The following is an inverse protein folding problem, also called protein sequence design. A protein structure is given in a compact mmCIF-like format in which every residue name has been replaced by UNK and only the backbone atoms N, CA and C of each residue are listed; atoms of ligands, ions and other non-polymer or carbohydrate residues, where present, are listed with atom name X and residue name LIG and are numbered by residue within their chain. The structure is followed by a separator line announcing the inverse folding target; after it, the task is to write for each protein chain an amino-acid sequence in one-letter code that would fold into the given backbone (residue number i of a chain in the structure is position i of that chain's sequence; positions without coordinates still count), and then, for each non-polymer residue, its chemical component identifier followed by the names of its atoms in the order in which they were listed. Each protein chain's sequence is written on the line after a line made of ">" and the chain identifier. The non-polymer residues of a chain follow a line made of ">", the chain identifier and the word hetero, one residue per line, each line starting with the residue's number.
data_IF_516876519311
#
_entry.id   IF_516876519311
#
_cell.length_a   1.000
_cell.length_b   1.000
_cell.length_c   1.000
_cell.angle_alpha   90.00
_cell.angle_beta   90.00
_cell.angle_gamma   90.00
#
_symmetry.space_group_name_H-M   'P 1'
#
loop_
_entity.id
_entity.type
_entity.pdbx_description
1 polymer ?
#
# COMPACT_ATOMS: atom_id res chain seq x y z
N UNK A 1 -9.25 17.22 8.62
CA UNK A 1 -8.84 16.10 8.65
C UNK A 1 -8.71 16.47 6.65
N UNK A 2 -9.79 15.95 5.62
CA UNK A 2 -9.88 15.85 4.11
C UNK A 2 -10.49 17.47 3.80
N UNK A 3 -10.98 18.37 3.81
CA UNK A 3 -11.18 19.60 3.41
C UNK A 3 -9.92 20.43 3.51
N UNK A 4 -9.48 20.71 4.16
CA UNK A 4 -7.99 21.46 4.21
C UNK A 4 -6.77 20.49 3.93
N UNK A 5 -6.80 18.93 4.09
CA UNK A 5 -6.27 18.48 3.42
C UNK A 5 -4.86 18.33 4.77
N UNK A 6 -5.60 18.76 6.18
CA UNK A 6 -4.78 18.80 7.35
C UNK A 6 -3.90 17.76 7.98
N UNK A 7 -4.29 16.58 7.32
CA UNK A 7 -3.14 15.30 7.75
C UNK A 7 -1.84 15.61 6.65
N UNK A 8 -1.78 15.87 5.74
CA UNK A 8 -1.04 16.09 5.03
C UNK A 8 0.15 17.79 5.47
N UNK A 9 -0.56 17.96 6.59
CA UNK A 9 0.71 19.21 7.26
C UNK A 9 1.41 18.77 8.47
N UNK A 10 2.56 18.45 8.87
CA UNK A 10 3.00 17.96 10.48
C UNK A 10 2.20 18.70 10.90
N UNK A 11 1.67 17.94 12.49
CA UNK A 11 1.03 18.35 13.28
C UNK A 11 -0.43 18.97 12.87
N UNK A 12 -1.01 18.91 11.60
CA UNK A 12 -2.25 19.70 11.51
C UNK A 12 -3.62 19.07 11.99
N UNK A 13 -3.24 17.86 12.53
CA UNK A 13 -4.75 16.95 12.88
C UNK A 13 -3.96 16.24 14.89
N UNK A 14 -4.47 15.69 15.30
CA UNK A 14 -4.03 15.11 16.63
C UNK A 14 -5.44 14.03 16.99
N UNK A 15 -4.94 12.86 17.22
CA UNK A 15 -5.56 11.92 17.46
C UNK A 15 -4.88 11.09 19.01
N UNK A 16 -5.87 10.57 19.84
CA UNK A 16 -5.58 10.58 20.82
C UNK A 16 -4.59 11.37 21.82
N UNK A 17 -4.60 12.49 21.71
CA UNK A 17 -3.92 13.96 22.38
C UNK A 17 -2.38 13.52 21.56
N UNK A 18 -2.19 12.95 20.35
CA UNK A 18 -1.14 12.69 19.82
C UNK A 18 -1.01 13.41 18.56
N UNK A 19 -0.16 14.56 18.27
CA UNK A 19 0.18 15.40 17.16
C UNK A 19 0.37 14.73 15.85
N UNK A 20 -0.18 14.37 14.60
CA UNK A 20 0.07 14.03 13.53
C UNK A 20 0.84 14.10 12.68
N UNK A 21 2.39 13.50 12.57
CA UNK A 21 3.71 14.12 11.77
C UNK A 21 3.90 13.05 10.59
N UNK A 22 2.84 12.84 9.30
CA UNK A 22 3.59 11.55 8.43
C UNK A 22 5.27 11.37 8.17
N UNK A 23 5.90 12.52 8.16
CA UNK A 23 7.27 12.20 8.06
C UNK A 23 7.92 11.71 9.43
N UNK A 24 7.37 11.48 10.42
CA UNK A 24 7.47 10.77 11.56
C UNK A 24 8.19 9.70 10.84
N UNK A 25 7.23 8.74 10.04
CA UNK A 25 7.07 7.84 9.65
C UNK A 25 8.32 7.12 8.56
N UNK A 26 9.01 6.27 9.35
CA UNK A 26 10.50 6.08 8.96
C UNK A 26 10.75 4.32 8.30
N UNK A 27 9.20 3.82 8.63
CA UNK A 27 9.34 2.24 7.77
C UNK A 27 9.18 2.39 6.94
N UNK A 28 9.85 1.35 5.82
CA UNK A 28 9.88 1.23 4.58
C UNK A 28 8.33 0.98 4.70
N UNK A 29 8.05 1.57 3.33
CA UNK A 29 6.76 1.37 3.22
C UNK A 29 6.24 0.94 1.30
N UNK A 30 5.08 0.59 1.27
CA UNK A 30 4.65 0.23 -0.53
C UNK A 30 2.91 1.08 -0.47
N UNK A 31 3.20 1.64 -1.18
CA UNK A 31 2.06 2.53 -1.75
C UNK A 31 1.63 2.17 -3.26
N UNK A 32 0.47 1.42 -3.19
CA UNK A 32 -0.20 0.63 -4.24
C UNK A 32 -1.37 2.08 -4.47
N UNK A 33 -1.84 2.03 -6.05
CA UNK A 33 -2.75 2.76 -6.71
C UNK A 33 -2.70 2.38 -7.85
N UNK A 34 -4.13 2.43 -8.25
CA UNK A 34 -4.50 2.08 -9.88
C UNK A 34 -4.81 3.09 -10.37
N UNK A 35 -4.37 3.30 -12.13
CA UNK A 35 -4.36 4.45 -13.14
C UNK A 35 -6.03 4.77 -13.39
N UNK A 36 -6.81 3.87 -13.33
CA UNK A 36 -8.25 4.81 -14.05
C UNK A 36 -8.24 4.41 -12.13
N UNK A 37 -8.37 4.49 -11.07
CA UNK A 37 -9.05 5.24 -9.73
C UNK A 37 -9.75 6.38 -10.05
N UNK A 38 -11.10 6.28 -10.28
CA UNK A 38 -11.43 7.58 -10.14
C UNK A 38 -12.21 7.89 -8.39
N UNK A 39 -12.21 7.24 -7.46
CA UNK A 39 -11.94 6.88 -6.41
C UNK A 39 -11.03 7.67 -5.10
N UNK A 40 -9.80 6.78 -5.52
CA UNK A 40 -8.50 7.67 -4.89
C UNK A 40 -7.60 7.66 -5.88
N UNK A 41 -7.77 8.74 -6.68
CA UNK A 41 -6.52 9.28 -8.00
C UNK A 41 -5.50 9.10 -7.53
N UNK A 42 -4.72 8.54 -8.27
CA UNK A 42 -3.20 8.01 -8.34
C UNK A 42 -2.61 8.92 -8.33
N UNK A 43 -2.27 10.24 -8.68
CA UNK A 43 -1.79 11.64 -8.44
C UNK A 43 -1.77 12.02 -7.57
N UNK A 44 -3.07 12.05 -6.81
CA UNK A 44 -3.57 12.19 -5.05
C UNK A 44 -2.94 11.54 -4.22
N UNK A 45 -2.54 9.95 -4.39
CA UNK A 45 -2.06 8.99 -3.53
C UNK A 45 -0.75 9.32 -3.79
N UNK A 46 0.14 8.88 -4.27
CA UNK A 46 1.60 9.25 -4.93
C UNK A 46 1.64 10.59 -4.13
N UNK A 47 0.91 11.91 -4.06
CA UNK A 47 1.70 13.09 -3.44
C UNK A 47 1.29 12.45 -2.12
N UNK A 48 0.10 11.49 -1.32
CA UNK A 48 0.90 11.33 -0.10
C UNK A 48 1.60 10.13 0.04
N UNK A 49 2.21 9.64 -0.55
CA UNK A 49 3.13 8.44 -0.85
C UNK A 49 4.35 8.93 -0.71
N UNK A 50 4.90 10.47 -0.97
CA UNK A 50 5.87 11.42 -0.65
C UNK A 50 6.08 11.78 0.72
N UNK A 51 4.90 11.96 1.27
CA UNK A 51 4.66 12.63 3.17
C UNK A 51 5.29 11.62 4.13
N UNK A 52 6.12 10.55 3.67
CA UNK A 52 6.79 9.27 4.37
C UNK A 52 8.44 10.05 4.05
N UNK A 53 9.17 9.79 5.63
CA UNK A 53 10.66 10.12 5.50
C UNK A 53 11.31 8.89 5.04
N UNK A 54 11.17 7.33 5.53
CA UNK A 54 11.05 6.75 5.11
C UNK A 54 11.22 5.73 3.78
N UNK A 55 11.60 4.53 3.34
CA UNK A 55 11.95 4.17 1.99
C UNK A 55 11.10 3.56 1.21
N UNK A 56 9.85 4.56 0.56
CA UNK A 56 9.00 4.65 -0.34
C UNK A 56 8.89 3.69 -1.56
N UNK A 57 8.29 2.55 -1.54
CA UNK A 57 7.84 2.14 -3.20
C UNK A 57 6.94 2.56 -3.39
N UNK A 58 6.57 2.73 -5.00
CA UNK A 58 5.52 3.29 -5.45
C UNK A 58 4.95 2.10 -6.36
N UNK A 59 4.08 1.47 -6.68
CA UNK A 59 3.00 0.88 -8.03
C UNK A 59 1.68 1.49 -8.03
N UNK A 60 1.68 1.15 -9.50
CA UNK A 60 0.46 1.76 -10.13
C UNK A 60 -0.03 0.57 -10.89
N UNK A 61 -1.30 0.16 -10.56
CA UNK A 61 -1.50 -1.29 -11.40
C UNK A 61 -2.33 -0.17 -12.15
N UNK A 62 -2.61 -1.08 -13.61
CA UNK A 62 -3.33 -0.90 -14.41
C UNK A 62 -5.11 -1.45 -13.96
N UNK A 63 -5.90 -0.16 -14.69
CA UNK A 63 -7.28 -1.00 -14.27
C UNK A 63 -7.60 0.17 -13.60
N UNK A 64 -8.97 0.30 -12.95
CA UNK A 64 -9.67 0.87 -11.66
C UNK A 64 -9.76 0.39 -10.65
N UNK A 65 -10.17 1.14 -9.59
CA UNK A 65 -10.48 0.95 -7.62
C UNK A 65 -10.45 -0.74 -7.91
N UNK A 66 -11.43 -1.20 -7.66
CA UNK A 66 -11.11 -2.76 -7.57
C UNK A 66 -10.46 -3.75 -8.43
N UNK A 67 -10.74 -3.78 -10.12
CA UNK A 67 -10.12 -4.19 -10.90
C UNK A 67 -8.92 -4.26 -10.27
N UNK A 68 -7.66 -3.25 -10.67
CA UNK A 68 -6.72 -3.09 -10.66
C UNK A 68 -5.92 -3.39 -9.45
N UNK A 69 -6.74 -3.58 -8.29
CA UNK A 69 -6.15 -3.59 -6.61
C UNK A 69 -6.29 -5.25 -6.37
N UNK A 70 -7.36 -5.88 -6.90
CA UNK A 70 -7.91 -7.26 -7.01
C UNK A 70 -7.46 -7.92 -8.50
N UNK A 71 -5.99 -8.15 -8.76
CA UNK A 71 -5.77 -8.76 -9.88
C UNK A 71 -4.94 -9.69 -9.67
N UNK A 72 -5.47 -10.89 -9.05
CA UNK A 72 -4.72 -12.14 -9.06
C UNK A 72 -3.86 -12.69 -10.00
N UNK A 73 -2.93 -13.25 -9.63
CA UNK A 73 -1.86 -13.25 -10.78
C UNK A 73 -2.12 -14.40 -11.72
N UNK A 74 -2.94 -15.57 -11.22
CA UNK A 74 -3.23 -16.72 -11.99
C UNK A 74 -4.32 -16.37 -13.16
N UNK A 75 -4.79 -14.98 -13.50
CA UNK A 75 -5.64 -14.60 -14.45
C UNK A 75 -4.33 -13.71 -15.42
N UNK A 76 -3.49 -13.03 -15.34
CA UNK A 76 -2.59 -12.47 -16.45
C UNK A 76 -2.92 -11.82 -17.04
N UNK A 77 -3.91 -10.44 -16.11
CA UNK A 77 -4.63 -9.34 -16.52
C UNK A 77 -3.80 -8.14 -16.20
N UNK A 78 -3.88 -7.34 -16.99
CA UNK A 78 -3.37 -6.32 -17.13
C UNK A 78 -2.03 -6.33 -17.23
N UNK A 79 -1.10 -4.76 -16.54
CA UNK A 79 0.05 -4.70 -16.14
C UNK A 79 0.33 -3.26 -15.02
N UNK A 80 1.16 -3.28 -14.55
CA UNK A 80 1.67 -2.51 -13.44
C UNK A 80 2.75 -1.69 -13.89
N UNK A 81 3.14 -0.59 -13.39
CA UNK A 81 4.48 0.09 -13.64
C UNK A 81 4.91 0.50 -11.91
N UNK A 82 6.29 0.42 -12.01
CA UNK A 82 7.21 0.39 -11.09
C UNK A 82 8.42 1.30 -11.49
N UNK A 83 9.30 1.67 -10.53
CA UNK A 83 10.44 2.66 -10.37
C UNK A 83 11.39 1.87 -9.36
N UNK A 84 12.64 2.23 -9.33
CA UNK A 84 13.70 2.04 -8.29
C UNK A 84 14.49 2.98 -7.93
N UNK A 85 13.55 4.24 -8.55
CA UNK A 85 14.70 5.92 -8.20
C UNK A 85 13.56 5.89 -7.12
N UNK A 86 13.77 6.77 -6.22
CA UNK A 86 12.96 7.75 -5.33
C UNK A 86 12.29 8.37 -6.16
N UNK A 87 10.88 8.67 -5.81
CA UNK A 87 9.66 9.65 -5.66
C UNK A 87 9.86 11.06 -6.33
N UNK A 88 10.13 11.13 -7.74
CA UNK A 88 10.25 12.83 -8.25
C UNK A 88 9.16 13.48 -7.78
N UNK A 89 9.42 14.88 -7.84
CA UNK A 89 8.09 16.00 -7.40
C UNK A 89 6.86 15.51 -7.98
N UNK A 90 7.14 15.21 -9.56
CA UNK A 90 5.82 15.44 -10.51
C UNK A 90 5.73 13.66 -10.74
N UNK A 91 4.42 13.14 -10.63
CA UNK A 91 3.72 11.89 -10.91
C UNK A 91 3.93 11.46 -12.41
N UNK A 92 3.80 12.50 -12.86
CA UNK A 92 3.94 12.34 -14.27
C UNK A 92 4.98 12.24 -14.72
N UNK A 93 6.14 12.58 -13.95
CA UNK A 93 8.04 12.25 -13.98
C UNK A 93 8.05 10.76 -13.75
N UNK A 94 7.55 10.36 -12.30
CA UNK A 94 7.44 9.02 -12.39
C UNK A 94 7.16 8.22 -13.39
N UNK A 95 5.92 8.84 -13.89
CA UNK A 95 5.31 7.14 -14.64
C UNK A 95 5.95 7.33 -15.83
N UNK A 96 6.80 8.46 -16.12
CA UNK A 96 7.88 7.96 -17.38
C UNK A 96 9.19 7.77 -17.15
N UNK A 97 9.46 7.98 -16.13
CA UNK A 97 10.84 7.01 -15.70
C UNK A 97 10.44 5.55 -15.28
N UNK A 98 9.13 4.76 -15.10
CA UNK A 98 8.84 3.99 -14.53
C UNK A 98 8.73 2.73 -15.56
N UNK A 99 9.05 1.75 -15.14
CA UNK A 99 8.86 0.32 -15.83
C UNK A 99 7.50 -0.17 -15.87
N UNK A 100 7.04 -0.73 -17.16
CA UNK A 100 5.50 -1.31 -16.82
C UNK A 100 5.84 -2.48 -17.42
N UNK A 101 5.23 -3.32 -16.52
CA UNK A 101 4.92 -5.19 -16.38
C UNK A 101 3.88 -5.51 -16.58
N UNK A 102 4.23 -6.33 -17.37
CA UNK A 102 2.56 -7.48 -17.58
C UNK A 102 2.10 -8.24 -15.90
N UNK A 103 0.81 -8.37 -15.82
CA UNK A 103 0.35 -9.30 -14.93
C UNK A 103 0.33 -8.09 -13.81
N UNK A 104 -0.13 -9.09 -12.90
CA UNK A 104 -0.42 -8.87 -11.39
C UNK A 104 0.71 -8.17 -10.83
N UNK A 105 0.57 -7.11 -10.21
CA UNK A 105 1.71 -6.68 -9.21
C UNK A 105 1.61 -7.00 -7.87
N UNK A 106 1.25 -8.32 -7.28
CA UNK A 106 0.94 -8.62 -6.28
C UNK A 106 2.26 -9.54 -6.35
N UNK A 107 2.73 -10.64 -6.98
CA UNK A 107 4.64 -10.87 -7.04
C UNK A 107 5.61 -9.82 -6.57
N UNK A 108 5.57 -8.78 -7.27
CA UNK A 108 6.51 -8.07 -7.05
C UNK A 108 5.93 -7.21 -5.74
N UNK A 109 4.99 -6.82 -4.80
CA UNK A 109 5.17 -6.55 -3.49
C UNK A 109 4.85 -7.89 -2.87
N UNK A 110 5.23 -8.97 -2.58
CA UNK A 110 5.52 -10.36 -1.88
C UNK A 110 7.06 -9.91 -2.12
N UNK A 111 7.73 -10.12 -3.00
CA UNK A 111 9.15 -10.16 -3.40
C UNK A 111 9.63 -8.95 -2.49
N UNK A 112 8.92 -7.87 -2.64
CA UNK A 112 9.20 -6.78 -1.84
C UNK A 112 9.02 -7.24 -0.08
N UNK A 113 8.12 -7.45 0.04
CA UNK A 113 7.45 -7.90 1.52
C UNK A 113 8.86 -8.70 2.44
N UNK A 114 9.08 -10.03 1.55
CA UNK A 114 9.78 -10.96 1.96
C UNK A 114 10.69 -10.76 2.53
N UNK A 115 11.67 -9.57 1.79
CA UNK A 115 12.92 -8.98 2.33
C UNK A 115 12.59 -8.66 3.96
N UNK A 116 11.56 -8.45 4.95
CA UNK A 116 11.41 -8.09 5.84
C UNK A 116 10.23 -8.90 6.77
N UNK A 117 10.24 -10.14 6.26
CA UNK A 117 9.71 -11.25 6.80
C UNK A 117 10.35 -12.25 7.58
N UNK A 118 12.02 -11.84 7.63
CA UNK A 118 12.65 -12.77 8.49
C UNK A 118 12.98 -14.51 7.89
N UNK A 119 13.76 -15.35 8.53
CA UNK A 119 13.50 -16.31 8.27
C UNK A 119 12.48 -17.28 8.10
N UNK A 120 12.33 -18.08 7.54
CA UNK A 120 10.95 -18.78 7.02
C UNK A 120 11.30 -20.20 8.22
N UNK A 121 10.26 -20.56 8.98
CA UNK A 121 9.78 -21.47 10.39
C UNK A 121 8.99 -22.07 10.00
N UNK A 122 8.52 -23.22 10.37
CA UNK A 122 7.18 -24.11 10.28
C UNK A 122 6.30 -23.27 10.95
N UNK A 123 4.93 -23.70 9.74
CA UNK A 123 3.69 -22.97 10.13
C UNK A 123 3.38 -23.16 11.49
N UNK A 124 2.54 -22.33 12.21
CA UNK A 124 1.89 -22.24 13.14
C UNK A 124 0.54 -22.43 13.23
N UNK A 125 0.25 -23.51 14.60
CA UNK A 125 -1.42 -23.60 14.49
C UNK A 125 -1.73 -22.16 15.03
N UNK A 126 -3.22 -21.92 14.50
CA UNK A 126 -3.76 -20.67 15.09
C UNK A 126 -3.94 -20.72 16.56
N UNK A 127 -3.53 -19.53 17.28
CA UNK A 127 -4.33 -19.70 18.90
C UNK A 127 -2.61 -19.82 19.61
N UNK A 128 -2.75 -19.57 21.02
CA UNK A 128 -1.73 -19.59 21.93
C UNK A 128 -2.62 -19.94 23.29
N UNK A 129 -1.62 -20.18 24.54
CA UNK A 129 -2.41 -20.03 25.57
C UNK A 129 -3.07 -18.52 26.15
N UNK A 130 -2.32 -17.68 25.57
CA UNK A 130 -2.56 -16.37 25.59
C UNK A 130 -4.46 -16.08 24.89
N UNK A 131 -4.46 -16.50 23.68
CA UNK A 131 -5.09 -15.98 22.79
C UNK A 131 -5.69 -17.86 22.16
N UNK A 132 -6.74 -17.61 22.60
CA UNK A 132 -7.56 -19.31 22.27
C UNK A 132 -8.34 -18.92 21.35
N UNK A 133 -8.23 -20.04 20.04
CA UNK A 133 -9.42 -19.27 19.05
C UNK A 133 -10.94 -19.55 19.06
N UNK A 134 -11.56 -18.21 18.56
CA UNK A 134 -12.82 -18.14 19.14
C UNK A 134 -14.29 -18.99 18.26
N UNK A 135 -13.71 -19.02 17.70
CA UNK A 135 -14.34 -19.36 15.92
C UNK A 135 -13.49 -19.53 14.81
N UNK A 136 -14.12 -20.67 13.95
CA UNK A 136 -13.69 -20.48 12.51
C UNK A 136 -13.79 -19.12 11.42
N UNK A 137 -12.32 -19.14 10.90
CA UNK A 137 -12.96 -17.73 9.77
C UNK A 137 -14.14 -17.79 8.96
N UNK A 138 -14.77 -16.92 8.22
CA UNK A 138 -14.52 -15.60 8.74
C UNK A 138 -15.41 -14.51 9.84
N UNK A 139 -15.61 -15.68 11.14
CA UNK A 139 -16.18 -14.88 11.84
C UNK A 139 -18.11 -14.69 12.28
N UNK A 140 -18.12 -13.65 13.29
CA UNK A 140 -19.76 -13.68 12.96
C UNK A 140 -19.29 -11.66 12.35
N UNK A 141 -18.69 -10.84 12.95
CA UNK A 141 -18.70 -9.74 12.15
C UNK A 141 -18.57 -8.90 10.88
N UNK A 142 -18.72 -10.13 9.76
CA UNK A 142 -18.90 -10.00 8.63
C UNK A 142 -20.07 -10.53 8.22
N UNK A 143 -20.73 -10.81 9.05
CA UNK A 143 -22.18 -11.51 8.81
C UNK A 143 -23.23 -10.54 9.09
N UNK A 144 -22.97 -9.58 10.01
CA UNK A 144 -24.10 -8.76 10.61
C UNK A 144 -24.03 -7.69 9.59
#
# INVERSE_FOLDING_TARGET
>A
MYLENKLAQPEGISVLNTPIDLSKVRLPTTFVSTELDHIAPWRSTYSGAKLFSGKVQFILGQSGHIAGIINPPSKNKYGYWISTKELPVSADEWLESATSNAGSWWPKWEKWIKRYSGKRVPAREPGSDLYTPLADAPGTYVNL
#
